data_IF_033822549364
#
_entry.id   IF_033822549364
#
_cell.length_a   1.000
_cell.length_b   1.000
_cell.length_c   1.000
_cell.angle_alpha   90.00
_cell.angle_beta   90.00
_cell.angle_gamma   90.00
#
_symmetry.space_group_name_H-M   'P 1'
#
loop_
_entity.id
_entity.type
_entity.pdbx_description
1 polymer ?
#
# COMPACT_ATOMS: atom_id res chain seq x y z
N UNK A 1 1.93 19.69 -17.52
CA UNK A 1 2.44 19.64 -16.73
C UNK A 1 3.56 18.63 -16.35
N UNK A 2 4.73 18.72 -16.04
CA UNK A 2 5.50 16.98 -15.51
C UNK A 2 5.72 17.52 -14.09
N UNK A 3 5.79 15.53 -13.49
CA UNK A 3 5.67 15.28 -12.06
C UNK A 3 7.34 15.56 -12.32
N UNK A 4 8.13 15.61 -11.23
CA UNK A 4 9.36 15.80 -10.51
C UNK A 4 9.71 14.37 -10.20
N UNK A 5 10.88 13.75 -10.98
CA UNK A 5 11.03 12.05 -10.66
C UNK A 5 12.55 12.07 -10.93
N UNK A 6 12.99 10.49 -10.51
CA UNK A 6 14.14 10.07 -10.62
C UNK A 6 14.37 9.02 -10.83
N UNK A 7 13.02 8.36 -11.88
CA UNK A 7 12.86 7.11 -12.08
C UNK A 7 12.70 5.89 -11.00
N UNK A 8 13.08 4.86 -11.01
CA UNK A 8 12.59 3.69 -9.80
C UNK A 8 13.24 4.14 -8.81
N UNK A 9 14.04 5.18 -8.64
CA UNK A 9 14.88 6.02 -7.27
C UNK A 9 14.35 6.72 -6.62
N UNK A 10 12.98 7.69 -7.03
CA UNK A 10 12.64 8.58 -6.65
C UNK A 10 12.04 8.67 -4.96
N UNK A 11 11.79 8.15 -4.59
CA UNK A 11 10.68 7.92 -3.15
C UNK A 11 12.01 7.47 -2.16
N UNK A 12 13.88 6.95 -2.94
CA UNK A 12 15.00 6.79 -2.13
C UNK A 12 15.53 7.88 -1.61
N UNK A 13 15.61 8.39 -3.49
CA UNK A 13 16.41 9.87 -3.34
C UNK A 13 15.85 10.76 -2.12
N UNK A 14 14.35 11.07 -1.70
CA UNK A 14 13.52 11.47 -1.01
C UNK A 14 13.86 11.07 0.49
N UNK A 15 13.58 10.08 0.83
CA UNK A 15 13.71 9.28 2.06
C UNK A 15 15.37 9.80 2.83
N UNK A 16 16.43 9.41 1.63
CA UNK A 16 17.68 9.90 2.24
C UNK A 16 17.79 10.67 2.31
N UNK A 17 17.41 12.27 1.42
CA UNK A 17 17.38 13.32 1.90
C UNK A 17 16.67 13.74 3.77
N UNK A 18 15.39 13.18 3.62
CA UNK A 18 14.48 13.18 5.25
C UNK A 18 15.26 13.27 6.21
N UNK A 19 16.04 11.69 6.00
CA UNK A 19 16.91 11.04 6.78
C UNK A 19 17.89 11.94 7.32
N UNK A 20 18.60 12.47 6.28
CA UNK A 20 19.85 13.37 6.55
C UNK A 20 19.31 15.11 7.37
N UNK A 21 18.57 15.21 6.79
CA UNK A 21 17.63 16.33 7.61
C UNK A 21 17.38 16.28 9.06
N UNK A 22 16.50 14.90 9.44
CA UNK A 22 16.39 15.02 10.55
C UNK A 22 17.69 14.80 11.78
N UNK A 23 18.45 13.80 10.89
CA UNK A 23 19.90 14.32 12.03
C UNK A 23 20.39 15.07 12.00
N UNK A 24 20.89 15.97 11.24
CA UNK A 24 21.27 17.13 10.98
C UNK A 24 20.43 18.22 12.21
N UNK A 25 19.36 17.88 12.41
CA UNK A 25 18.73 18.84 13.77
C UNK A 25 18.78 17.86 15.16
N UNK A 26 19.87 16.95 15.41
CA UNK A 26 19.55 15.98 16.44
C UNK A 26 18.65 15.81 17.14
N UNK A 27 17.45 15.35 16.17
CA UNK A 27 16.37 14.76 16.55
C UNK A 27 16.57 13.13 16.93
N UNK A 28 16.50 12.67 18.57
CA UNK A 28 16.54 11.51 18.79
C UNK A 28 15.54 10.57 17.67
N UNK A 29 16.79 9.13 17.18
CA UNK A 29 16.33 8.05 16.92
C UNK A 29 16.54 7.02 18.02
N UNK A 30 15.48 6.38 17.81
CA UNK A 30 15.46 4.81 18.38
C UNK A 30 15.23 3.71 17.99
N UNK A 31 16.63 3.75 17.18
CA UNK A 31 16.56 2.73 16.68
C UNK A 31 16.21 1.05 16.87
N UNK A 32 15.93 0.32 16.44
CA UNK A 32 15.06 -1.26 16.64
C UNK A 32 14.43 -1.16 17.89
N UNK A 33 13.60 -0.39 17.73
CA UNK A 33 12.06 -0.27 18.71
C UNK A 33 11.35 -0.18 18.24
N UNK A 34 10.47 -1.50 17.95
CA UNK A 34 8.83 -2.02 18.05
C UNK A 34 8.05 -1.04 18.73
N UNK A 35 7.10 0.15 18.56
CA UNK A 35 6.34 0.25 19.27
C UNK A 35 4.82 -0.50 19.53
N UNK A 36 4.45 -0.90 20.33
CA UNK A 36 3.60 -1.84 20.08
C UNK A 36 2.29 -1.66 20.76
N UNK A 37 1.67 -0.28 21.49
CA UNK A 37 0.93 -0.13 22.28
C UNK A 37 1.17 1.71 22.27
N UNK A 38 -0.36 2.37 22.03
CA UNK A 38 -0.15 3.63 22.10
C UNK A 38 -1.34 3.24 23.98
N UNK A 39 -0.72 4.30 24.67
CA UNK A 39 -0.87 4.47 25.75
C UNK A 39 -2.31 5.65 26.28
N UNK A 40 -3.38 5.60 26.93
CA UNK A 40 -4.16 6.69 26.70
C UNK A 40 -4.35 6.69 27.77
N UNK A 41 -5.28 8.26 28.29
CA UNK A 41 -5.94 8.31 29.37
C UNK A 41 -7.08 9.15 29.16
N UNK A 42 -7.74 9.54 30.00
CA UNK A 42 -9.24 10.29 30.26
C UNK A 42 -9.05 11.61 29.21
N UNK A 43 -7.49 11.93 28.84
CA UNK A 43 -7.37 13.05 27.89
C UNK A 43 -7.05 12.76 26.57
N UNK A 44 -6.82 11.48 26.27
CA UNK A 44 -5.94 10.63 25.05
C UNK A 44 -4.28 10.18 25.18
N UNK A 45 -3.64 10.68 24.23
CA UNK A 45 -2.32 9.74 24.22
C UNK A 45 -1.93 10.66 25.61
N UNK A 46 -1.03 9.57 25.51
CA UNK A 46 -0.09 9.79 27.53
C UNK A 46 1.49 9.44 27.37
N UNK A 47 1.24 8.60 26.25
CA UNK A 47 2.86 7.46 25.92
C UNK A 47 2.71 6.12 24.88
N UNK A 48 3.95 5.93 24.78
CA UNK A 48 4.00 4.36 24.02
C UNK A 48 4.34 3.66 24.91
N UNK A 49 4.38 2.01 24.28
CA UNK A 49 5.37 1.04 24.85
C UNK A 49 5.64 0.26 23.65
N UNK A 50 6.99 0.41 23.64
CA UNK A 50 7.81 -0.45 22.67
C UNK A 50 9.17 -1.51 23.27
N UNK A 51 9.03 -2.54 22.63
CA UNK A 51 10.03 -3.47 22.72
C UNK A 51 11.46 -3.02 22.01
N UNK A 52 12.37 -3.17 22.93
CA UNK A 52 13.93 -3.35 21.43
C UNK A 52 14.11 -4.64 21.46
N UNK A 53 13.74 -4.94 20.41
CA UNK A 53 14.20 -5.60 19.24
C UNK A 53 15.51 -6.60 19.32
N UNK A 54 16.67 -6.33 19.98
CA UNK A 54 17.62 -6.75 20.30
C UNK A 54 17.58 -7.32 21.64
N UNK A 55 17.86 -6.31 22.67
CA UNK A 55 18.10 -6.61 24.22
C UNK A 55 16.48 -7.39 24.95
N UNK A 56 15.39 -7.15 24.05
CA UNK A 56 13.90 -7.77 24.60
C UNK A 56 13.47 -6.87 25.81
N UNK A 57 14.42 -5.62 25.80
CA UNK A 57 13.55 -5.18 26.58
C UNK A 57 12.49 -4.05 26.37
N UNK A 58 11.39 -3.74 27.64
CA UNK A 58 10.19 -2.99 27.59
C UNK A 58 10.91 -1.72 27.52
N UNK A 59 10.21 -0.32 26.65
CA UNK A 59 10.54 1.05 26.78
C UNK A 59 9.49 1.65 27.01
N UNK A 60 8.75 2.22 27.57
CA UNK A 60 7.79 3.23 28.00
C UNK A 60 8.38 4.80 28.01
N UNK A 61 7.61 5.11 26.53
CA UNK A 61 7.55 6.68 26.60
C UNK A 61 6.92 7.72 26.95
N UNK A 62 6.70 8.30 27.93
CA UNK A 62 5.97 9.71 27.52
C UNK A 62 5.90 10.42 26.63
N UNK A 63 4.42 10.87 26.33
CA UNK A 63 4.70 11.79 24.88
C UNK A 63 2.98 12.91 25.35
N UNK A 64 3.52 13.87 24.89
CA UNK A 64 1.64 14.46 24.72
C UNK A 64 1.04 14.31 23.46
N UNK A 65 1.91 14.13 22.42
CA UNK A 65 1.43 13.89 20.73
C UNK A 65 2.44 12.77 20.25
N UNK A 66 1.56 11.95 19.45
CA UNK A 66 1.90 10.66 18.63
C UNK A 66 1.75 10.98 17.34
N UNK A 67 2.81 10.89 16.14
CA UNK A 67 2.45 10.97 14.95
C UNK A 67 3.09 9.59 14.64
N UNK A 68 1.59 9.00 13.59
CA UNK A 68 2.00 7.53 13.54
C UNK A 68 1.67 7.72 11.71
N UNK A 69 3.04 7.59 11.55
CA UNK A 69 3.75 7.65 9.54
C UNK A 69 4.60 6.44 9.50
N UNK A 70 4.03 5.19 10.35
CA UNK A 70 3.74 3.49 9.83
C UNK A 70 3.65 3.18 8.30
N UNK A 71 3.38 4.09 7.66
CA UNK A 71 2.83 3.67 6.23
C UNK A 71 1.36 2.51 6.41
N UNK A 72 1.14 2.41 5.17
CA UNK A 72 -0.31 1.40 4.98
C UNK A 72 -0.32 0.16 5.65
N UNK A 73 -1.75 -0.47 5.88
CA UNK A 73 -1.57 -1.91 6.54
C UNK A 73 -1.04 -3.25 5.49
N UNK A 74 -0.09 -2.79 5.25
CA UNK A 74 1.04 -3.71 4.07
C UNK A 74 0.64 -5.55 4.27
N UNK A 75 0.81 -5.58 5.57
CA UNK A 75 1.54 -6.65 6.43
C UNK A 75 0.34 -7.64 6.15
N UNK A 76 -1.22 -7.34 5.78
CA UNK A 76 -1.84 -7.72 5.70
C UNK A 76 -2.43 -9.01 4.64
N UNK A 77 -1.74 -8.42 3.54
CA UNK A 77 -1.37 -9.64 2.34
C UNK A 77 -0.18 -10.89 2.30
N UNK A 78 -0.16 -11.71 1.97
CA UNK A 78 0.83 -12.17 1.02
C UNK A 78 1.36 -11.89 -0.35
N UNK A 79 0.36 -11.27 -1.17
CA UNK A 79 0.65 -10.95 -2.49
C UNK A 79 0.64 -9.36 -2.19
N UNK A 80 1.44 -8.98 -1.95
CA UNK A 80 1.64 -7.42 -1.77
C UNK A 80 3.26 -6.70 -2.34
N UNK A 81 3.09 -5.80 -2.82
CA UNK A 81 4.64 -4.64 -3.28
C UNK A 81 5.15 -4.50 -2.45
N UNK A 82 4.76 -4.66 -1.20
CA UNK A 82 5.47 -3.97 0.21
C UNK A 82 6.62 -4.68 0.78
N UNK A 83 7.67 -4.60 1.20
CA UNK A 83 8.59 -5.03 1.49
C UNK A 83 8.08 -5.96 3.07
N UNK A 84 9.15 -7.37 3.12
CA UNK A 84 8.72 -7.95 4.58
C UNK A 84 8.65 -6.61 5.89
N UNK A 85 9.38 -5.78 6.21
CA UNK A 85 10.04 -4.75 7.01
C UNK A 85 8.56 -4.03 7.15
N UNK A 86 7.59 -4.14 6.13
CA UNK A 86 7.14 -3.17 6.74
C UNK A 86 5.44 -3.63 6.68
N UNK A 87 4.80 -3.61 7.85
CA UNK A 87 3.75 -4.18 8.34
C UNK A 87 2.57 -3.01 8.67
N UNK A 88 2.33 -2.12 8.95
CA UNK A 88 1.75 -0.60 9.31
C UNK A 88 1.40 -0.52 10.38
N UNK A 89 1.26 -1.10 11.36
CA UNK A 89 0.99 -1.16 12.39
C UNK A 89 -0.34 -0.05 12.75
N UNK A 90 -1.24 -0.43 11.74
CA UNK A 90 -2.63 0.11 12.09
C UNK A 90 -3.34 -0.63 13.04
N UNK A 91 -3.27 -1.84 13.60
CA UNK A 91 -3.80 -2.48 14.72
C UNK A 91 -3.81 -1.70 15.96
N UNK A 92 -2.61 -1.43 15.80
CA UNK A 92 -2.36 -0.75 16.98
C UNK A 92 -3.50 0.68 17.67
N UNK A 93 -3.37 1.57 16.31
CA UNK A 93 -4.10 2.56 16.68
C UNK A 93 -5.42 2.01 16.85
N UNK A 94 -6.33 0.83 15.98
CA UNK A 94 -7.59 0.93 16.69
C UNK A 94 -7.88 -0.11 17.73
N UNK A 95 -7.00 -0.17 18.21
CA UNK A 95 -6.53 -1.21 19.67
C UNK A 95 -6.74 0.54 20.59
N UNK A 96 -6.23 1.65 20.09
CA UNK A 96 -6.49 2.58 21.00
C UNK A 96 -7.76 3.01 21.05
N UNK A 97 -8.39 2.82 20.10
CA UNK A 97 -10.14 3.31 19.96
C UNK A 97 -9.90 4.28 18.80
N UNK A 98 -8.94 4.36 17.94
CA UNK A 98 -9.17 5.17 16.57
C UNK A 98 -10.29 4.34 15.31
N UNK A 99 -11.00 5.08 14.66
CA UNK A 99 -11.57 4.66 13.67
C UNK A 99 -10.72 4.33 12.55
N UNK A 100 -11.43 3.47 11.72
CA UNK A 100 -10.96 3.12 10.59
C UNK A 100 -11.48 4.05 9.19
N UNK A 101 -10.97 4.34 8.46
CA UNK A 101 -11.96 5.02 7.37
C UNK A 101 -11.31 4.56 6.34
N UNK A 102 -12.69 4.24 5.20
CA UNK A 102 -12.94 3.27 3.83
C UNK A 102 -11.18 2.28 3.98
N UNK A 103 -11.43 1.89 5.09
CA UNK A 103 -10.91 0.43 5.13
C UNK A 103 -10.82 -0.68 4.23
N UNK A 104 -11.74 -1.07 2.99
CA UNK A 104 -12.31 -1.27 2.09
C UNK A 104 -11.86 -1.23 0.75
N UNK A 105 -10.83 -0.08 0.89
CA UNK A 105 -10.76 0.80 -0.20
C UNK A 105 -8.97 0.37 -0.56
N UNK A 106 -8.34 -0.20 -1.46
CA UNK A 106 -7.49 -1.18 -1.78
C UNK A 106 -7.18 -0.70 -3.58
N UNK A 107 -5.20 -0.28 -3.62
CA UNK A 107 -5.07 -0.70 -4.99
C UNK A 107 -4.53 -2.22 -5.22
N UNK A 108 -4.60 -2.59 -6.54
CA UNK A 108 -4.01 -3.69 -6.38
C UNK A 108 -3.72 -3.61 -8.10
N UNK A 109 -2.36 -4.64 -8.33
CA UNK A 109 -1.88 -4.48 -9.63
C UNK A 109 -0.79 -4.99 -9.88
N UNK A 110 -0.28 -5.15 -11.24
CA UNK A 110 1.03 -6.53 -11.15
C UNK A 110 2.28 -5.72 -10.45
N UNK A 111 2.66 -7.04 -9.94
CA UNK A 111 4.64 -6.73 -9.58
C UNK A 111 5.09 -8.18 -8.96
N UNK A 112 6.20 -7.63 -9.12
CA UNK A 112 7.44 -9.06 -9.11
C UNK A 112 7.14 -9.28 -7.67
N UNK A 113 7.21 -10.70 -7.66
CA UNK A 113 7.16 -11.79 -6.50
C UNK A 113 8.75 -11.92 -5.73
N UNK A 114 9.76 -11.88 -6.22
CA UNK A 114 10.76 -12.43 -5.74
C UNK A 114 11.44 -11.50 -5.05
N UNK A 115 11.84 -9.97 -5.79
CA UNK A 115 12.20 -8.96 -5.63
C UNK A 115 10.49 -8.25 -6.02
N UNK A 116 10.04 -7.62 -4.42
CA UNK A 116 8.98 -7.26 -4.59
C UNK A 116 8.72 -5.46 -4.92
N UNK A 117 8.05 -5.66 -6.29
CA UNK A 117 8.69 -4.38 -7.35
C UNK A 117 7.64 -3.92 -8.13
N UNK A 118 7.00 -2.76 -7.92
CA UNK A 118 6.07 -2.61 -8.93
C UNK A 118 6.20 -2.58 -10.52
N UNK A 119 5.66 -3.41 -11.57
CA UNK A 119 6.07 -3.37 -13.00
C UNK A 119 5.06 -2.88 -13.60
N UNK A 120 4.86 -1.92 -13.35
CA UNK A 120 4.23 -0.82 -14.71
C UNK A 120 5.25 0.48 -15.03
N UNK A 121 5.08 1.26 -15.93
CA UNK A 121 5.60 2.32 -16.89
C UNK A 121 6.40 1.56 -17.34
N UNK A 122 7.37 2.21 -17.64
CA UNK A 122 8.43 1.42 -18.92
C UNK A 122 8.29 -0.11 -19.06
N UNK A 123 8.02 -1.35 -17.91
CA UNK A 123 8.80 -2.43 -18.07
C UNK A 123 7.09 -3.16 -18.80
N UNK A 124 5.83 -2.57 -19.04
CA UNK A 124 5.05 -2.96 -19.37
C UNK A 124 4.68 -2.20 -20.54
N UNK A 125 5.89 -0.98 -20.91
CA UNK A 125 5.33 -0.20 -22.45
C UNK A 125 6.33 -0.75 -23.34
N UNK A 126 7.17 -1.12 -23.07
CA UNK A 126 7.82 -2.24 -23.86
C UNK A 126 7.56 -3.59 -24.23
N UNK A 127 6.29 -3.76 -24.26
CA UNK A 127 5.36 -4.97 -24.52
C UNK A 127 6.69 -6.50 -24.28
N UNK A 128 6.59 -6.59 -23.10
CA UNK A 128 7.23 -7.83 -22.67
C UNK A 128 5.92 -9.09 -22.95
N UNK A 129 6.82 -10.14 -23.45
CA UNK A 129 5.74 -11.82 -23.60
C UNK A 129 5.21 -12.14 -22.06
N UNK A 130 4.20 -12.39 -22.24
CA UNK A 130 3.68 -12.98 -20.55
C UNK A 130 3.37 -14.84 -20.78
N UNK A 131 3.86 -14.90 -20.07
CA UNK A 131 3.63 -16.56 -19.70
C UNK A 131 3.41 -17.07 -18.39
N UNK A 132 2.53 -18.29 -18.62
CA UNK A 132 1.97 -19.29 -17.57
C UNK A 132 2.59 -20.67 -17.55
N UNK A 133 3.41 -21.30 -16.33
CA UNK A 133 4.11 -22.16 -16.27
C UNK A 133 3.43 -23.03 -15.40
N UNK A 134 3.07 -23.91 -15.53
CA UNK A 134 2.44 -24.82 -14.41
C UNK A 134 3.48 -25.75 -13.65
N UNK A 135 2.92 -26.74 -12.95
CA UNK A 135 3.81 -27.46 -12.01
C UNK A 135 4.94 -28.24 -12.67
N UNK A 136 4.89 -28.81 -13.82
CA UNK A 136 5.55 -29.66 -14.73
C UNK A 136 6.45 -28.49 -15.43
N UNK A 137 6.35 -27.32 -15.43
CA UNK A 137 7.53 -26.91 -16.36
C UNK A 137 6.63 -26.52 -17.91
N UNK A 138 5.36 -26.89 -17.78
CA UNK A 138 5.09 -26.88 -19.46
C UNK A 138 4.43 -24.78 -19.41
N UNK A 139 4.96 -24.34 -20.29
CA UNK A 139 4.60 -22.63 -20.86
C UNK A 139 3.18 -22.60 -21.87
N UNK A 140 3.03 -21.61 -21.05
CA UNK A 140 1.35 -21.70 -22.18
C UNK A 140 1.59 -20.12 -21.86
N UNK A 141 1.33 -19.34 -23.40
CA UNK A 141 0.89 -18.07 -23.72
C UNK A 141 -0.53 -18.08 -23.72
N UNK A 142 -0.94 -17.46 -22.48
CA UNK A 142 -1.99 -17.67 -21.91
C UNK A 142 -3.17 -16.28 -22.08
N UNK A 143 -2.56 -15.31 -22.82
CA UNK A 143 -3.26 -14.05 -23.19
C UNK A 143 -3.56 -14.22 -24.36
N UNK A 144 -2.82 -14.87 -25.60
CA UNK A 144 -3.55 -15.17 -26.82
C UNK A 144 -4.69 -15.94 -26.59
N UNK A 145 -4.88 -16.63 -26.12
CA UNK A 145 -6.12 -17.35 -25.83
C UNK A 145 -7.43 -16.48 -25.49
N UNK A 146 -7.51 -15.58 -25.27
CA UNK A 146 -8.40 -14.91 -24.58
C UNK A 146 -8.57 -13.72 -25.19
N UNK A 147 -7.39 -12.74 -25.76
CA UNK A 147 -7.09 -11.55 -26.24
C UNK A 147 -6.74 -11.88 -28.03
N UNK A 148 -7.28 -10.52 -28.66
CA UNK A 148 -7.05 -10.62 -30.20
C UNK A 148 -5.85 -9.87 -30.16
N UNK A 149 -4.90 -10.40 -30.87
CA UNK A 149 -3.28 -9.93 -31.22
C UNK A 149 -2.89 -8.45 -31.13
N UNK A 150 -4.13 -7.36 -31.46
CA UNK A 150 -4.28 -5.83 -31.17
C UNK A 150 -4.52 -5.83 -29.69
N UNK A 151 -5.35 -6.25 -29.60
CA UNK A 151 -5.61 -6.09 -27.43
C UNK A 151 -4.40 -6.52 -27.00
N UNK A 152 -4.41 -7.92 -27.06
CA UNK A 152 -3.17 -8.36 -26.14
C UNK A 152 -1.85 -7.43 -26.30
N UNK A 153 -1.57 -6.46 -27.36
CA UNK A 153 0.18 -5.74 -27.25
C UNK A 153 -0.62 -4.06 -26.94
N UNK A 154 -1.92 -4.04 -27.18
CA UNK A 154 -2.56 -2.62 -26.84
C UNK A 154 -2.47 -2.84 -25.23
N UNK A 155 -3.18 -3.83 -24.54
CA UNK A 155 -3.88 -4.16 -23.10
C UNK A 155 -2.57 -3.88 -22.14
N UNK A 156 -1.34 -4.72 -23.29
CA UNK A 156 -0.44 -4.98 -22.27
C UNK A 156 0.48 -3.28 -22.19
N UNK A 157 0.82 -2.57 -23.32
CA UNK A 157 1.47 -1.23 -23.21
C UNK A 157 0.67 -0.49 -22.79
N UNK A 158 -0.58 -0.33 -22.42
CA UNK A 158 -1.58 0.57 -21.67
C UNK A 158 -1.57 0.31 -20.11
N UNK A 159 -1.11 -0.51 -19.89
CA UNK A 159 -0.91 -1.15 -18.34
C UNK A 159 0.17 -0.31 -17.99
N UNK A 160 1.24 0.01 -19.06
CA UNK A 160 2.27 1.06 -17.88
C UNK A 160 1.47 1.98 -17.17
N UNK A 161 0.94 2.92 -18.30
CA UNK A 161 0.31 4.08 -17.50
C UNK A 161 -1.46 3.91 -16.67
N UNK A 162 -2.03 2.95 -17.24
CA UNK A 162 -3.30 2.80 -16.42
C UNK A 162 -3.23 1.57 -15.45
N UNK A 163 -2.69 1.96 -14.75
CA UNK A 163 -2.10 1.08 -13.22
C UNK A 163 -2.36 1.98 -12.20
N UNK A 164 -3.28 1.32 -11.39
CA UNK A 164 -3.68 0.05 -10.68
C UNK A 164 -5.01 -0.55 -11.79
N UNK A 165 -5.33 -1.66 -11.06
CA UNK A 165 -6.12 -2.06 -11.27
C UNK A 165 -8.01 -1.59 -11.55
N UNK A 166 -8.25 -1.09 -12.00
CA UNK A 166 -9.47 -0.47 -12.86
C UNK A 166 -10.81 -1.27 -13.29
N UNK A 167 -11.72 -1.60 -12.26
CA UNK A 167 -13.09 -2.27 -13.10
C UNK A 167 -13.49 -1.59 -14.09
N UNK A 168 -13.87 -0.37 -14.17
CA UNK A 168 -13.98 0.31 -15.78
C UNK A 168 -13.29 0.36 -17.17
N UNK A 169 -11.92 -0.57 -16.68
CA UNK A 169 -10.80 -0.69 -17.91
C UNK A 169 -11.11 -2.50 -18.15
N UNK A 170 -12.15 -3.23 -17.04
CA UNK A 170 -12.18 -4.65 -17.28
C UNK A 170 -12.22 -5.43 -19.00
N UNK A 171 -12.68 -4.42 -19.55
CA UNK A 171 -12.64 -4.91 -21.18
C UNK A 171 -11.38 -3.86 -22.24
N UNK A 172 -10.21 -3.80 -21.30
CA UNK A 172 -9.42 -3.09 -21.72
C UNK A 172 -7.64 -3.50 -20.52
N UNK A 173 -7.10 -2.68 -20.75
CA UNK A 173 -5.57 -2.84 -20.01
C UNK A 173 -5.76 -3.74 -18.51
N UNK A 174 -7.04 -3.53 -17.22
CA UNK A 174 -7.49 -4.62 -16.36
C UNK A 174 -7.81 -5.91 -16.88
N UNK A 175 -8.16 -6.54 -18.39
CA UNK A 175 -7.96 -7.72 -18.13
C UNK A 175 -6.75 -8.41 -18.31
N UNK A 176 -5.86 -7.62 -18.62
CA UNK A 176 -4.10 -8.30 -18.31
C UNK A 176 -4.19 -9.08 -16.79
N UNK A 177 -4.79 -7.97 -15.67
CA UNK A 177 -4.84 -8.32 -14.12
C UNK A 177 -5.31 -9.67 -14.13
N UNK A 178 -7.14 -9.53 -14.48
CA UNK A 178 -7.82 -10.79 -14.61
C UNK A 178 -7.46 -12.19 -14.96
N UNK A 179 -6.73 -11.92 -15.91
CA UNK A 179 -6.47 -13.16 -16.94
C UNK A 179 -4.81 -13.69 -16.03
N UNK A 180 -4.13 -12.87 -15.55
CA UNK A 180 -2.66 -12.86 -14.34
C UNK A 180 -3.76 -14.06 -12.94
N UNK A 181 -4.54 -13.33 -12.35
CA UNK A 181 -5.14 -13.72 -11.16
C UNK A 181 -5.96 -15.12 -11.82
N UNK A 182 -6.39 -15.38 -12.96
CA UNK A 182 -7.00 -16.46 -13.34
C UNK A 182 -6.11 -18.17 -13.53
N UNK A 183 -4.80 -17.53 -14.22
CA UNK A 183 -3.39 -18.66 -14.26
C UNK A 183 -2.77 -18.77 -12.86
N UNK A 184 -3.00 -17.84 -11.87
CA UNK A 184 -2.30 -17.47 -10.02
C UNK A 184 -3.41 -18.43 -9.52
N UNK A 185 -4.84 -18.51 -9.63
CA UNK A 185 -5.46 -19.24 -9.00
C UNK A 185 -6.22 -20.76 -9.25
N UNK A 186 -5.15 -21.10 -10.47
CA UNK A 186 -5.33 -22.68 -11.14
C UNK A 186 -3.92 -23.25 -10.58
N UNK A 187 -3.21 -22.32 -9.55
CA UNK A 187 -1.93 -22.58 -8.83
C UNK A 187 -0.50 -22.46 -10.29
N UNK A 188 -0.91 -21.85 -11.38
CA UNK A 188 0.18 -21.83 -11.91
C UNK A 188 0.80 -20.56 -11.83
N UNK A 189 2.27 -20.38 -12.07
CA UNK A 189 3.24 -19.14 -12.12
C UNK A 189 3.01 -18.17 -13.40
N UNK A 190 3.15 -17.16 -13.11
CA UNK A 190 3.30 -16.35 -14.39
C UNK A 190 4.05 -15.35 -14.46
N UNK A 191 4.85 -14.93 -15.57
CA UNK A 191 6.02 -14.57 -15.86
C UNK A 191 6.05 -13.19 -16.66
N UNK A 192 6.61 -12.29 -16.56
CA UNK A 192 7.07 -11.23 -17.93
C UNK A 192 8.34 -11.58 -18.25
N UNK A 193 8.47 -11.99 -19.59
CA UNK A 193 9.93 -12.13 -20.82
C UNK A 193 10.00 -11.19 -21.13
N UNK A 194 11.31 -10.74 -20.97
CA UNK A 194 12.01 -9.56 -21.36
C UNK A 194 12.93 -10.01 -22.79
N UNK A 195 13.20 -10.76 -22.65
CA UNK A 195 13.94 -11.49 -23.96
C UNK A 195 13.12 -11.71 -25.37
N UNK A 196 11.78 -11.61 -25.21
CA UNK A 196 11.01 -12.18 -26.18
C UNK A 196 9.79 -11.41 -26.54
N UNK A 197 9.53 -10.87 -27.69
CA UNK A 197 8.24 -10.43 -27.88
C UNK A 197 6.83 -11.58 -28.02
N UNK A 198 5.79 -10.70 -27.23
CA UNK A 198 4.71 -12.18 -27.23
C UNK A 198 4.85 -12.38 -28.73
N UNK A 199 4.12 -13.60 -29.14
CA UNK A 199 4.26 -14.38 -30.02
C UNK A 199 3.12 -13.80 -31.10
N UNK A 200 2.61 -12.61 -31.30
CA UNK A 200 1.47 -11.57 -31.94
C UNK A 200 2.37 -10.60 -32.43
N UNK A 201 3.50 -9.99 -31.51
CA UNK A 201 3.87 -8.89 -32.26
C UNK A 201 4.97 -8.55 -33.24
N UNK A 202 4.26 -7.29 -33.79
CA UNK A 202 4.59 -6.77 -34.92
C UNK A 202 4.83 -5.32 -34.63
N UNK A 203 5.39 -4.51 -35.08
CA UNK A 203 5.47 -2.94 -34.94
C UNK A 203 4.30 -2.77 -35.85
N UNK A 204 3.58 -3.06 -36.94
CA UNK A 204 2.55 -2.56 -37.37
C UNK A 204 0.95 -2.99 -37.02
N UNK A 205 0.91 -4.00 -36.02
CA UNK A 205 0.05 -4.48 -35.23
C UNK A 205 -0.43 -3.34 -33.95
N UNK A 206 0.31 -2.71 -33.85
CA UNK A 206 0.81 -2.10 -32.55
C UNK A 206 -0.25 -0.90 -32.97
N UNK A 207 -0.99 -0.60 -31.55
CA UNK A 207 -1.85 0.82 -32.27
C UNK A 207 -1.33 2.15 -31.76
N UNK A 208 -1.96 3.09 -32.85
CA UNK A 208 -1.47 4.45 -32.64
C UNK A 208 -0.58 4.94 -31.82
N UNK A 209 -1.15 4.98 -30.69
CA UNK A 209 -0.35 5.41 -29.41
C UNK A 209 0.72 4.81 -28.99
N UNK A 210 0.94 3.31 -28.90
CA UNK A 210 1.86 2.70 -28.80
C UNK A 210 3.13 2.90 -29.71
N UNK A 211 2.63 2.92 -30.92
CA UNK A 211 3.67 3.09 -32.15
C UNK A 211 4.46 4.42 -32.00
N UNK A 212 3.23 5.12 -31.45
CA UNK A 212 3.69 7.19 -31.75
C UNK A 212 4.52 6.83 -30.75
N UNK A 213 4.27 6.63 -29.23
CA UNK A 213 5.09 6.57 -28.51
C UNK A 213 6.74 5.99 -28.06
N UNK A 214 6.35 4.59 -28.36
CA UNK A 214 7.77 3.93 -28.70
C UNK A 214 8.60 4.55 -30.01
N UNK A 215 8.68 5.03 -30.67
CA UNK A 215 9.31 5.55 -32.02
C UNK A 215 9.23 7.12 -31.19
N UNK A 216 8.55 7.43 -30.61
CA UNK A 216 9.17 9.02 -30.09
C UNK A 216 10.29 8.81 -28.80
N UNK A 217 10.54 7.59 -27.85
CA UNK A 217 11.53 7.11 -26.98
C UNK A 217 12.32 6.34 -27.87
N UNK A 218 12.70 6.52 -29.11
CA UNK A 218 13.65 5.56 -29.70
C UNK A 218 13.61 4.09 -29.30
N UNK A 219 12.32 3.57 -29.04
CA UNK A 219 12.39 2.18 -28.30
C UNK A 219 12.19 1.41 -29.83
N UNK A 220 12.50 1.43 -30.89
CA UNK A 220 12.13 0.58 -31.72
C UNK A 220 12.98 -0.94 -32.08
N UNK A 221 13.59 -1.20 -31.29
CA UNK A 221 14.37 -2.58 -31.41
C UNK A 221 13.84 -3.89 -31.08
N UNK A 222 14.31 -4.49 -31.45
CA UNK A 222 13.82 -5.89 -31.48
C UNK A 222 13.31 -6.85 -30.45
N UNK A 223 13.73 -6.72 -28.87
CA UNK A 223 13.16 -7.35 -28.18
C UNK A 223 13.07 -6.22 -26.98
N UNK A 224 11.64 -6.67 -26.32
CA UNK A 224 11.68 -6.09 -24.82
C UNK A 224 12.76 -5.29 -24.23
N UNK A 225 13.38 -6.29 -23.86
CA UNK A 225 14.56 -5.59 -23.12
C UNK A 225 15.90 -4.72 -23.44
N UNK A 226 16.06 -4.68 -24.75
CA UNK A 226 16.84 -3.40 -25.64
C UNK A 226 16.17 -2.05 -25.64
N UNK A 227 14.51 -2.58 -26.20
CA UNK A 227 13.67 -1.02 -25.66
C UNK A 227 13.90 -0.98 -24.45
N UNK A 228 13.52 -1.41 -23.38
CA UNK A 228 13.74 -1.54 -21.52
C UNK A 228 14.83 -0.46 -21.71
N UNK A 229 16.31 -0.74 -22.37
CA UNK A 229 17.57 -0.38 -22.01
C UNK A 229 17.92 0.73 -22.34
N UNK A 230 17.15 1.09 -23.56
CA UNK A 230 17.11 2.41 -24.11
C UNK A 230 15.81 3.78 -23.74
N UNK A 231 14.98 2.57 -23.15
CA UNK A 231 14.01 3.77 -22.19
C UNK A 231 13.98 4.00 -20.91
N UNK A 232 14.64 3.13 -20.21
CA UNK A 232 15.32 3.40 -18.59
C UNK A 232 16.07 2.00 -18.33
N UNK A 233 17.29 2.29 -18.51
CA UNK A 233 18.28 1.33 -18.30
C UNK A 233 18.37 1.06 -16.73
N UNK A 234 18.19 2.49 -15.67
CA UNK A 234 17.77 2.24 -14.10
C UNK A 234 17.09 1.13 -13.83
N UNK A 235 15.99 0.58 -14.48
CA UNK A 235 14.93 -0.36 -14.44
C UNK A 235 15.33 -1.86 -14.08
N UNK A 236 16.23 -2.02 -15.61
CA UNK A 236 17.06 -3.53 -15.07
C UNK A 236 18.15 -3.06 -14.46
N UNK A 237 18.68 -2.19 -14.31
CA UNK A 237 19.83 -2.13 -13.07
C UNK A 237 19.20 -2.56 -11.64
N UNK A 238 18.05 -1.83 -11.50
CA UNK A 238 17.32 -2.05 -10.08
C UNK A 238 17.39 -3.54 -9.99
N UNK A 239 16.98 -4.68 -10.67
CA UNK A 239 16.47 -6.05 -10.81
C UNK A 239 17.57 -6.73 -10.58
N UNK A 240 18.51 -6.74 -11.37
CA UNK A 240 19.98 -6.95 -11.41
C UNK A 240 20.87 -6.82 -9.47
N UNK A 241 20.88 -5.58 -9.10
CA UNK A 241 21.12 -5.06 -7.87
C UNK A 241 20.35 -6.08 -7.11
N UNK A 242 19.26 -6.98 -6.83
CA UNK A 242 18.51 -7.56 -6.30
C UNK A 242 18.55 -9.20 -6.63
N UNK A 243 19.50 -9.45 -7.42
CA UNK A 243 19.76 -10.73 -8.31
C UNK A 243 18.97 -11.45 -9.41
N UNK A 244 18.44 -10.43 -9.52
CA UNK A 244 17.30 -11.03 -10.77
C UNK A 244 17.70 -10.26 -12.38
N UNK A 245 18.32 -10.74 -13.26
CA UNK A 245 18.92 -10.58 -14.78
C UNK A 245 17.94 -10.54 -15.11
N UNK A 246 17.25 -9.28 -15.95
CA UNK A 246 15.90 -9.65 -17.15
C UNK A 246 16.47 -9.86 -18.38
N UNK A 247 17.55 -9.70 -18.33
CA UNK A 247 18.38 -10.56 -19.61
C UNK A 247 18.17 -11.92 -20.10
N UNK A 248 18.77 -12.66 -19.02
CA UNK A 248 18.19 -13.86 -18.86
C UNK A 248 17.17 -14.64 -18.26
N UNK A 249 16.76 -14.21 -16.70
CA UNK A 249 15.60 -14.73 -16.38
C UNK A 249 14.07 -14.23 -16.67
N UNK A 250 13.33 -14.92 -16.19
CA UNK A 250 11.81 -15.03 -16.09
C UNK A 250 11.52 -14.04 -14.80
N UNK A 251 10.68 -12.91 -15.18
CA UNK A 251 10.39 -11.80 -13.92
C UNK A 251 9.26 -12.46 -13.36
N UNK A 252 9.00 -13.19 -12.59
CA UNK A 252 7.58 -14.03 -11.71
C UNK A 252 6.81 -13.18 -11.75
N UNK A 253 5.64 -12.75 -11.65
CA UNK A 253 4.71 -11.45 -11.46
C UNK A 253 3.38 -12.08 -10.45
N UNK A 254 2.95 -11.14 -9.93
CA UNK A 254 1.48 -11.31 -9.69
C UNK A 254 0.64 -10.26 -9.82
N UNK A 255 -0.88 -10.47 -9.40
CA UNK A 255 -1.61 -8.93 -8.86
C UNK A 255 -1.87 -9.30 -7.96
N UNK A 256 -0.74 -8.11 -6.73
CA UNK A 256 -0.25 -7.79 -5.60
C UNK A 256 -1.36 -6.29 -5.25
N UNK A 257 -1.45 -6.48 -4.07
CA UNK A 257 -2.01 -5.36 -2.87
C UNK A 257 -0.55 -4.00 -3.19
N UNK A 258 -1.09 -2.95 -3.49
CA UNK A 258 -0.02 -1.58 -4.06
C UNK A 258 -0.22 -0.38 -3.17
N UNK A 259 -1.20 -0.19 -2.82
CA UNK A 259 -1.67 0.63 -1.93
C UNK A 259 -2.50 0.88 -1.09
N UNK A 260 -2.87 0.97 0.63
CA UNK A 260 -4.18 1.30 0.92
C UNK A 260 -4.66 2.50 0.31
N UNK A 261 -5.65 2.89 0.36
CA UNK A 261 -6.53 4.14 0.46
C UNK A 261 -7.08 4.72 1.45
N UNK A 262 -7.68 3.09 2.07
CA UNK A 262 -7.97 3.47 3.37
C UNK A 262 -7.00 3.33 4.55
N UNK A 263 -7.15 3.88 5.65
CA UNK A 263 -6.72 3.71 6.83
C UNK A 263 -7.19 4.61 7.99
N UNK A 264 -6.43 5.00 9.15
CA UNK A 264 -6.76 5.49 9.97
C UNK A 264 -7.73 6.84 9.73
N UNK A 265 -9.06 6.89 10.53
CA UNK A 265 -9.31 8.13 10.15
C UNK A 265 -8.98 9.43 11.16
N UNK A 266 -8.80 10.33 10.32
CA UNK A 266 -8.31 11.63 10.66
C UNK A 266 -8.94 12.92 10.22
N UNK A 267 -8.64 14.18 11.01
CA UNK A 267 -9.84 15.01 10.71
C UNK A 267 -8.97 16.11 9.36
N UNK A 268 -9.06 17.39 9.77
CA UNK A 268 -9.08 18.27 8.67
C UNK A 268 -7.36 18.12 9.07
N UNK A 269 -6.96 18.22 10.14
CA UNK A 269 -5.60 18.96 11.10
C UNK A 269 -4.83 17.33 11.03
N UNK A 270 -5.21 16.16 10.36
CA UNK A 270 -4.74 14.75 10.09
C UNK A 270 -4.70 13.94 11.94
N UNK A 271 -5.52 14.70 12.97
CA UNK A 271 -6.03 13.84 14.10
C UNK A 271 -6.76 13.01 14.14
N UNK A 272 -6.44 11.96 14.85
CA UNK A 272 -7.34 10.90 15.22
C UNK A 272 -8.57 11.09 15.96
N UNK A 273 -9.66 10.45 16.40
CA UNK A 273 -10.67 10.32 17.28
C UNK A 273 -10.27 10.48 18.43
N UNK A 274 -8.59 10.37 18.78
CA UNK A 274 -8.06 9.95 20.20
C UNK A 274 -6.89 11.43 20.34
N UNK A 275 -7.56 12.07 21.45
CA UNK A 275 -6.64 13.31 21.22
C UNK A 275 -5.43 13.16 21.47
N UNK A 276 -4.67 14.14 20.70
CA UNK A 276 -2.91 13.82 20.80
C UNK A 276 -2.52 12.96 19.82
N UNK A 277 -3.64 12.12 19.21
CA UNK A 277 -3.00 11.31 18.09
C UNK A 277 -3.09 11.24 16.59
N UNK A 278 -1.93 11.61 16.05
CA UNK A 278 -2.43 12.38 14.36
C UNK A 278 -1.66 10.53 13.71
N UNK A 279 -2.33 10.63 12.41
CA UNK A 279 -1.67 9.77 11.20
C UNK A 279 -1.69 10.42 10.19
N UNK A 280 -0.34 9.98 9.59
CA UNK A 280 0.03 10.64 8.57
C UNK A 280 0.64 9.59 7.20
N UNK A 281 0.60 10.15 6.07
CA UNK A 281 1.08 9.26 4.60
C UNK A 281 0.13 8.41 4.64
N UNK A 282 0.24 6.83 4.29
CA UNK A 282 -0.55 5.75 3.81
C UNK A 282 -1.02 5.14 5.27
N UNK A 283 -0.70 5.89 6.27
CA UNK A 283 -1.58 5.05 7.62
C UNK A 283 -2.99 5.88 7.37
N UNK A 284 -2.87 7.05 7.47
CA UNK A 284 -4.37 7.95 7.25
C UNK A 284 -5.14 7.44 5.78
N UNK A 285 -6.47 7.32 6.45
CA UNK A 285 -7.37 7.08 5.25
C UNK A 285 -7.90 8.22 4.43
N UNK A 286 -6.90 8.73 4.07
CA UNK A 286 -7.20 9.96 3.25
C UNK A 286 -7.57 10.01 1.43
N UNK A 287 -7.07 8.89 1.03
CA UNK A 287 -6.72 8.50 -0.01
C UNK A 287 -8.59 8.77 -1.20
N UNK A 288 -9.21 8.11 -0.62
CA UNK A 288 -10.75 8.07 -0.77
C UNK A 288 -10.50 6.27 -1.59
N UNK A 289 -11.59 6.18 -2.64
CA UNK A 289 -12.11 5.38 -3.74
C UNK A 289 -10.90 5.06 -4.39
N UNK A 290 -10.73 5.77 -5.28
CA UNK A 290 -9.33 6.17 -6.13
C UNK A 290 -8.55 7.05 -6.08
N UNK A 291 -7.22 6.84 -5.43
CA UNK A 291 -6.14 7.77 -5.59
C UNK A 291 -5.72 7.84 -6.94
N UNK A 292 -5.08 9.15 -7.35
CA UNK A 292 -4.76 9.35 -8.83
C UNK A 292 -3.22 9.37 -8.78
N UNK A 293 -2.55 9.28 -9.54
CA UNK A 293 -0.97 9.00 -9.59
C UNK A 293 -0.59 10.30 -8.75
N UNK A 294 0.65 10.21 -8.44
CA UNK A 294 1.30 11.29 -7.45
C UNK A 294 0.43 12.05 -6.66
N UNK A 295 -0.77 11.36 -6.10
CA UNK A 295 -1.50 11.74 -5.28
C UNK A 295 -0.94 11.50 -3.57
N UNK A 296 -0.21 10.34 -3.73
CA UNK A 296 0.43 9.98 -2.28
C UNK A 296 1.25 10.91 -1.65
N UNK A 297 2.18 11.11 -2.52
CA UNK A 297 3.50 11.78 -2.05
C UNK A 297 2.62 13.02 -1.83
N UNK A 298 1.88 13.66 -2.21
CA UNK A 298 0.95 15.33 -1.90
C UNK A 298 0.26 14.93 -0.96
N UNK A 299 -0.43 14.05 -0.42
CA UNK A 299 -1.21 14.35 0.76
C UNK A 299 -0.48 14.07 1.88
N UNK A 300 0.71 12.74 1.78
CA UNK A 300 1.85 12.66 2.97
C UNK A 300 2.12 13.88 3.09
N UNK A 301 2.68 14.41 2.52
CA UNK A 301 4.02 16.00 2.85
C UNK A 301 2.67 17.22 3.36
N UNK A 302 1.19 17.25 2.90
CA UNK A 302 0.19 18.17 3.14
C UNK A 302 -0.08 17.64 4.54
N UNK A 303 -0.32 16.48 4.57
CA UNK A 303 -1.11 15.83 5.83
C UNK A 303 0.55 16.26 6.84
N UNK A 304 1.22 15.70 6.98
CA UNK A 304 2.58 15.97 7.66
C UNK A 304 2.60 17.75 8.12
N UNK A 305 2.50 18.19 7.43
CA UNK A 305 2.80 20.01 8.04
C UNK A 305 1.25 20.24 8.30
N UNK A 306 0.08 19.58 8.01
CA UNK A 306 -1.52 20.24 8.85
C UNK A 306 -0.98 19.25 10.56
N UNK A 307 -0.46 18.53 10.70
CA UNK A 307 -0.15 17.91 11.68
C UNK A 307 0.76 18.50 12.47
N UNK A 308 1.89 18.60 12.16
CA UNK A 308 2.85 19.76 12.83
C UNK A 308 2.76 20.78 13.16
N UNK A 309 1.53 21.84 12.35
CA UNK A 309 1.12 22.88 12.32
C UNK A 309 -0.44 23.09 13.90
N UNK A 310 -0.54 22.07 13.62
CA UNK A 310 -1.33 21.35 14.88
C UNK A 310 -1.31 21.49 16.33
N UNK A 311 -0.02 20.39 16.48
CA UNK A 311 0.87 19.67 17.55
C UNK A 311 1.37 21.59 18.04
N UNK A 312 2.17 22.50 16.57
CA UNK A 312 2.84 23.48 17.65
C UNK A 312 2.20 24.06 18.18
N UNK A 313 0.53 24.02 18.06
CA UNK A 313 -0.65 25.29 18.37
C UNK A 313 -1.34 24.49 19.80
N UNK A 314 -0.74 23.17 19.78
CA UNK A 314 -1.24 22.52 20.90
C UNK A 314 -1.17 23.40 22.40
N UNK A 315 -1.77 23.35 23.30
CA UNK A 315 -1.35 23.40 25.06
C UNK A 315 -1.21 21.95 25.33
N UNK A 316 -1.47 20.91 25.30
CA UNK A 316 -1.71 19.59 25.59
C UNK A 316 0.37 19.50 26.74
N UNK A 317 0.21 19.15 27.65
CA UNK A 317 2.03 18.69 27.94
C UNK A 317 1.75 17.28 28.13
N UNK A 318 3.35 16.76 28.60
CA UNK A 318 4.03 15.62 28.64
C UNK A 318 2.77 15.44 30.24
N UNK A 319 2.57 13.73 30.08
CA UNK A 319 1.76 13.51 31.68
C UNK A 319 2.86 12.96 32.36
N UNK A 320 2.90 13.49 33.68
CA UNK A 320 3.95 13.14 34.77
C UNK A 320 3.82 11.77 35.08
N UNK A 321 2.68 11.01 34.91
CA UNK A 321 2.88 9.33 34.93
C UNK A 321 2.45 9.12 34.21
N UNK A 322 2.60 7.69 33.45
CA UNK A 322 2.07 6.68 32.78
C UNK A 322 0.69 6.44 33.69
N UNK A 323 -0.38 5.57 32.54
CA UNK A 323 -0.95 4.74 33.63
C UNK A 323 -0.08 3.59 33.97
N UNK A 324 -1.29 2.83 34.94
CA UNK A 324 -1.09 1.31 35.09
C UNK A 324 -1.34 0.47 33.85
N UNK A 325 0.53 -0.10 33.11
CA UNK A 325 0.19 -1.31 31.76
C UNK A 325 -0.57 -1.97 31.76
N UNK A 326 -0.67 -2.48 32.97
CA UNK A 326 -1.65 -4.19 33.16
C UNK A 326 -0.31 -5.19 32.73
N UNK A 327 -1.16 -6.28 33.00
CA UNK A 327 -0.50 -7.53 32.16
C UNK A 327 -0.47 -7.38 30.39
N UNK A 328 0.88 -8.03 29.92
CA UNK A 328 0.55 -7.59 28.23
C UNK A 328 0.29 -9.05 28.10
N UNK A 329 -0.83 -9.64 27.31
CA UNK A 329 -1.21 -11.15 26.61
C UNK A 329 -1.19 -10.04 25.12
N UNK A 330 -0.69 -11.76 24.56
CA UNK A 330 -0.24 -11.84 22.98
C UNK A 330 -0.89 -12.95 22.39
N UNK A 331 -1.23 -13.27 21.02
CA UNK A 331 -1.85 -14.03 20.32
C UNK A 331 -1.07 -15.67 21.09
N UNK A 332 -1.70 -17.23 20.93
CA UNK A 332 -0.66 -17.99 21.44
C UNK A 332 -0.68 -18.51 20.34
N UNK A 333 -0.27 -19.84 20.17
CA UNK A 333 0.35 -20.73 18.87
C UNK A 333 1.67 -20.15 17.98
N UNK A 334 1.32 -20.59 17.10
CA UNK A 334 3.62 -20.25 16.21
C UNK A 334 3.18 -18.75 15.09
N UNK A 335 3.83 -18.02 15.89
CA UNK A 335 3.17 -16.45 15.50
C UNK A 335 3.82 -16.13 13.95
N UNK A 336 4.93 -16.83 13.16
CA UNK A 336 5.52 -16.91 12.03
C UNK A 336 4.59 -17.49 11.15
N UNK A 337 4.11 -18.77 11.58
CA UNK A 337 3.16 -19.84 10.57
C UNK A 337 1.84 -18.96 10.92
N UNK A 338 0.91 -18.67 11.46
CA UNK A 338 -0.15 -18.50 11.67
C UNK A 338 -0.06 -16.82 10.94
N UNK A 339 1.20 -16.03 11.06
CA UNK A 339 1.26 -14.68 9.79
C UNK A 339 0.92 -14.74 8.81
N UNK A 340 1.63 -16.38 8.23
CA UNK A 340 2.12 -16.63 6.55
C UNK A 340 0.41 -17.27 6.38
N UNK A 341 -0.17 -18.03 7.20
CA UNK A 341 -1.44 -18.59 6.75
C UNK A 341 -2.81 -17.32 6.93
N UNK A 342 -2.40 -16.23 8.22
CA UNK A 342 -3.74 -15.54 7.63
C UNK A 342 -3.63 -14.57 6.36
N UNK A 343 -2.16 -14.14 6.34
CA UNK A 343 -1.64 -13.92 5.01
C UNK A 343 -2.18 -13.93 3.38
N UNK A 344 -2.20 -15.61 3.73
CA UNK A 344 -2.40 -16.08 2.46
C UNK A 344 -3.78 -16.58 2.17
N UNK A 345 -4.75 -16.69 3.56
CA UNK A 345 -6.36 -16.45 3.36
C UNK A 345 -6.51 -14.93 2.96
N UNK A 346 -6.15 -13.84 3.52
CA UNK A 346 -6.69 -12.39 3.45
C UNK A 346 -6.85 -12.38 2.06
N UNK A 347 -5.36 -12.88 1.56
CA UNK A 347 -5.17 -12.50 -0.07
C UNK A 347 -6.13 -13.56 -1.01
N UNK A 348 -6.53 -14.65 -0.40
CA UNK A 348 -7.52 -15.97 -1.45
C UNK A 348 -8.79 -15.18 -1.42
N UNK A 349 -9.48 -14.43 -0.64
CA UNK A 349 -10.99 -13.91 -0.15
C UNK A 349 -10.95 -12.59 -0.39
N UNK A 350 -9.74 -11.77 0.47
CA UNK A 350 -10.39 -9.92 0.63
C UNK A 350 -9.52 -9.61 -0.26
N UNK A 351 -8.83 -10.01 -1.30
CA UNK A 351 -8.19 -9.30 -1.77
C UNK A 351 -8.55 -8.51 -3.30
N UNK A 352 -8.37 -8.45 -4.17
CA UNK A 352 -8.57 -8.49 -6.16
C UNK A 352 -9.44 -8.84 -5.71
N UNK A 353 -9.55 -9.96 -5.70
CA UNK A 353 -11.51 -10.55 -5.99
C UNK A 353 -11.73 -10.56 -4.92
N UNK A 354 -12.95 -10.59 -4.24
CA UNK A 354 -13.53 -10.64 -3.14
C UNK A 354 -14.30 -11.63 -2.76
N UNK A 355 -14.72 -12.75 -1.94
CA UNK A 355 -15.19 -13.41 -1.57
C UNK A 355 -16.26 -13.58 -0.20
N UNK A 356 -17.07 -13.06 -0.53
CA UNK A 356 -17.91 -12.84 1.02
C UNK A 356 -18.04 -13.98 1.85
N UNK A 357 -18.55 -15.19 1.71
CA UNK A 357 -18.14 -16.20 2.28
C UNK A 357 -17.05 -16.69 3.29
N UNK A 358 -15.95 -16.25 1.87
CA UNK A 358 -14.41 -16.69 2.48
C UNK A 358 -14.27 -15.31 3.66
N UNK A 359 -14.49 -14.21 3.36
CA UNK A 359 -14.42 -13.33 4.22
C UNK A 359 -15.14 -13.38 5.48
N UNK A 360 -16.19 -14.02 5.48
CA UNK A 360 -17.10 -14.16 6.93
C UNK A 360 -16.26 -15.60 7.40
N UNK A 361 -15.70 -16.41 6.85
CA UNK A 361 -15.31 -17.30 7.07
C UNK A 361 -13.82 -16.86 8.36
N UNK A 362 -12.63 -16.35 7.59
CA UNK A 362 -11.68 -15.84 8.16
C UNK A 362 -12.07 -14.74 9.25
N UNK A 363 -12.99 -13.69 8.75
CA UNK A 363 -13.49 -12.87 10.25
C UNK A 363 -13.88 -13.72 11.58
N UNK A 364 -14.75 -14.28 11.27
CA UNK A 364 -14.73 -15.66 12.53
C UNK A 364 -13.48 -16.46 13.19
N UNK A 365 -13.03 -16.81 12.24
CA UNK A 365 -11.53 -17.18 12.89
C UNK A 365 -10.50 -16.17 13.43
N UNK A 366 -10.65 -15.27 12.61
CA UNK A 366 -9.83 -14.15 13.65
C UNK A 366 -10.65 -13.73 15.03
N UNK A 367 -11.88 -13.59 15.17
CA UNK A 367 -12.52 -13.28 16.23
C UNK A 367 -12.07 -14.58 17.57
N UNK A 368 -11.93 -16.45 17.04
CA UNK A 368 -11.65 -17.28 17.63
C UNK A 368 -10.06 -17.40 18.00
N UNK A 369 -9.48 -16.69 17.25
CA UNK A 369 -7.58 -16.71 17.37
C UNK A 369 -7.64 -15.24 18.38
N UNK A 370 -8.44 -14.20 18.28
CA UNK A 370 -7.54 -13.14 19.37
C UNK A 370 -8.11 -13.36 21.38
N UNK A 371 -9.19 -14.60 21.04
CA UNK A 371 -9.70 -14.86 22.61
C UNK A 371 -8.55 -15.80 22.82
N UNK A 372 -7.57 -16.50 22.27
CA UNK A 372 -6.39 -17.13 22.69
C UNK A 372 -5.21 -17.08 23.22
N UNK A 373 -4.61 -16.43 23.87
CA UNK A 373 -3.38 -15.16 24.63
C UNK A 373 -2.93 -16.27 25.20
N UNK A 374 -1.40 -15.61 25.34
CA UNK A 374 -0.39 -16.50 26.75
C UNK A 374 -0.17 -14.66 26.97
N UNK A 375 0.68 -14.73 28.14
CA UNK A 375 1.51 -13.61 28.48
C UNK A 375 2.65 -13.46 27.79
N UNK A 376 3.18 -12.25 27.69
CA UNK A 376 4.71 -11.67 26.99
C UNK A 376 5.51 -12.18 28.04
N UNK A 377 6.22 -12.88 27.16
CA UNK A 377 7.69 -13.70 27.52
C UNK A 377 8.38 -13.21 26.80
N UNK A 378 9.23 -12.31 27.68
CA UNK A 378 10.86 -11.88 26.66
C UNK A 378 11.66 -12.90 26.67
N UNK A 379 11.48 -14.58 26.82
CA UNK A 379 12.28 -15.17 26.02
C UNK A 379 11.79 -15.97 25.14
N UNK A 380 10.58 -15.29 24.20
CA UNK A 380 10.24 -16.16 23.35
C UNK A 380 11.18 -16.18 22.33
N UNK A 381 10.89 -16.73 21.80
CA UNK A 381 11.94 -16.54 20.06
C UNK A 381 11.42 -15.91 18.86
N UNK A 382 10.15 -16.15 19.29
CA UNK A 382 8.79 -15.32 18.30
C UNK A 382 8.17 -14.11 18.81
N UNK A 383 8.77 -13.44 19.43
CA UNK A 383 8.18 -12.40 20.41
C UNK A 383 7.57 -11.45 19.84
N UNK A 384 8.70 -10.79 18.73
CA UNK A 384 8.77 -9.46 17.65
C UNK A 384 7.68 -10.01 16.69
N UNK A 385 7.69 -11.05 16.03
CA UNK A 385 6.66 -11.69 15.29
C UNK A 385 5.10 -11.74 15.73
N UNK A 386 5.16 -12.18 16.92
CA UNK A 386 3.80 -12.30 17.73
C UNK A 386 3.04 -11.11 18.51
N UNK A 387 3.81 -9.95 18.92
CA UNK A 387 3.81 -8.76 18.70
C UNK A 387 3.22 -7.92 17.10
N UNK A 388 3.95 -8.17 16.39
CA UNK A 388 3.51 -8.45 14.78
C UNK A 388 1.61 -8.61 14.19
N UNK A 389 1.69 -10.23 14.97
CA UNK A 389 0.75 -11.03 14.33
C UNK A 389 -0.74 -10.12 14.78
N UNK A 390 -0.32 -9.81 16.41
CA UNK A 390 -1.30 -9.19 16.99
C UNK A 390 -2.28 -8.11 15.94
N UNK A 391 -1.10 -7.06 16.21
CA UNK A 391 -1.09 -6.23 15.00
C UNK A 391 -2.48 -6.14 13.92
N UNK A 392 -1.85 -6.96 13.08
CA UNK A 392 -1.68 -7.49 11.96
C UNK A 392 -3.54 -8.24 11.88
N UNK A 393 -3.63 -9.21 12.80
CA UNK A 393 -4.90 -9.59 13.07
C UNK A 393 -6.13 -8.72 13.22
N UNK A 394 -5.69 -7.78 14.66
CA UNK A 394 -6.80 -6.42 14.72
C UNK A 394 -7.01 -5.74 13.09
N UNK A 395 -6.00 -5.24 12.60
CA UNK A 395 -6.25 -4.52 11.11
C UNK A 395 -7.11 -5.39 10.44
N UNK A 396 -6.55 -6.89 10.21
CA UNK A 396 -7.27 -7.67 8.95
C UNK A 396 -8.88 -7.58 9.84
N UNK A 397 -9.31 -7.62 10.99
CA UNK A 397 -10.99 -7.63 11.83
C UNK A 397 -11.38 -6.39 11.18
N UNK A 398 -10.95 -5.00 11.26
CA UNK A 398 -11.06 -4.26 10.68
C UNK A 398 -11.47 -3.74 9.17
N UNK A 399 -10.55 -4.20 8.82
CA UNK A 399 -10.52 -4.26 6.96
C UNK A 399 -11.54 -5.38 6.48
N UNK A 400 -11.85 -6.33 7.19
CA UNK A 400 -13.10 -7.41 6.65
C UNK A 400 -14.14 -6.86 7.36
N UNK A 401 -14.96 -5.97 8.35
CA UNK A 401 -15.96 -5.62 9.02
C UNK A 401 -16.24 -4.51 7.67
N UNK A 402 -14.99 -3.78 7.23
CA UNK A 402 -15.29 -2.87 6.11
C UNK A 402 -15.92 -3.30 5.03
N UNK A 403 -14.77 -4.51 4.21
CA UNK A 403 -15.25 -5.37 3.05
C UNK A 403 -16.59 -6.00 2.91
N UNK A 404 -17.18 -6.30 4.55
CA UNK A 404 -18.69 -7.19 4.34
C UNK A 404 -19.42 -5.93 4.20
N UNK A 405 -19.63 -5.19 4.93
CA UNK A 405 -20.44 -4.07 5.12
C UNK A 405 -20.44 -2.97 3.23
N UNK A 406 -19.46 -3.02 2.76
CA UNK A 406 -19.49 -2.65 1.35
C UNK A 406 -20.02 -3.33 0.48
N UNK A 407 -19.64 -5.10 0.42
CA UNK A 407 -20.55 -5.80 -0.31
C UNK A 407 -21.98 -6.01 0.26
N UNK A 408 -22.18 -5.95 1.34
CA UNK A 408 -23.75 -6.43 1.61
C UNK A 408 -24.45 -4.89 1.40
N UNK A 409 -24.07 -3.74 1.33
CA UNK A 409 -24.55 -2.43 1.56
C UNK A 409 -23.64 -1.42 0.78
N UNK A 410 -23.42 -1.63 -0.71
CA UNK A 410 -22.82 -0.99 -1.51
C UNK A 410 -23.22 0.72 -2.06
N UNK A 411 -22.37 1.59 -1.82
CA UNK A 411 -22.11 2.86 -1.83
C UNK A 411 -21.54 3.64 -2.15
N UNK A 412 -21.83 5.45 -2.23
CA UNK A 412 -21.17 6.03 -1.90
C UNK A 412 -20.58 7.08 -0.23
N UNK A 413 -19.62 7.67 -0.36
CA UNK A 413 -19.16 8.31 1.33
C UNK A 413 -18.05 7.79 1.59
N UNK A 414 -17.77 7.71 2.88
CA UNK A 414 -17.38 7.66 4.17
C UNK A 414 -17.20 6.46 4.80
N UNK A 415 -17.23 5.12 4.69
CA UNK A 415 -16.70 4.22 5.41
C UNK A 415 -15.94 3.96 6.88
N UNK A 416 -16.40 4.23 8.08
CA UNK A 416 -16.44 4.23 9.32
C UNK A 416 -16.22 2.88 10.28
N UNK A 417 -15.37 2.29 10.50
CA UNK A 417 -15.17 1.15 11.32
C UNK A 417 -14.67 1.32 12.55
N UNK A 418 -15.17 1.41 13.47
CA UNK A 418 -14.60 1.16 15.37
C UNK A 418 -15.30 -0.04 15.56
N UNK A 419 -14.62 -0.35 17.28
CA UNK A 419 -15.14 -1.22 17.93
C UNK A 419 -16.48 -1.72 18.21
N UNK A 420 -17.76 -0.93 17.19
CA UNK A 420 -19.05 -0.84 17.90
C UNK A 420 -19.49 -1.27 16.28
N UNK A 421 -18.57 -1.48 15.09
CA UNK A 421 -18.87 -1.91 13.45
C UNK A 421 -18.75 -1.02 12.58
N UNK A 422 -19.15 -1.06 11.52
CA UNK A 422 -19.53 -0.55 10.67
C UNK A 422 -20.37 0.71 9.87
N UNK A 423 -20.15 1.98 9.42
CA UNK A 423 -21.18 2.92 9.01
C UNK A 423 -21.01 3.65 8.01
N UNK A 424 -21.47 3.64 7.10
CA UNK A 424 -21.70 4.76 6.03
C UNK A 424 -21.99 6.00 6.22
N UNK A 425 -20.88 7.35 5.97
CA UNK A 425 -21.44 8.27 6.72
C UNK A 425 -21.12 9.86 5.09
N UNK A 426 -21.73 10.43 5.22
CA UNK A 426 -21.59 11.26 4.05
C UNK A 426 -20.34 12.32 4.28
N UNK A 427 -19.83 12.60 3.19
CA UNK A 427 -18.73 13.66 3.70
C UNK A 427 -19.36 14.86 3.31
N UNK A 428 -18.79 15.48 4.94
CA UNK A 428 -19.01 17.11 5.13
C UNK A 428 -17.74 17.61 3.83
N UNK A 429 -18.77 18.92 3.77
CA UNK A 429 -18.03 19.59 3.16
C UNK A 429 -17.21 20.15 4.15
N UNK A 430 -15.60 20.87 3.36
CA UNK A 430 -14.76 21.27 4.47
C UNK A 430 -15.28 22.98 4.36
N UNK A 431 -15.35 23.88 5.81
CA UNK A 431 -15.56 25.20 5.84
C UNK A 431 -14.44 25.63 4.76
N UNK A 432 -15.33 26.45 4.44
CA UNK A 432 -14.27 28.07 3.21
C UNK A 432 -12.85 27.97 3.69
N UNK A 433 -13.34 28.60 4.94
CA UNK A 433 -11.96 29.33 5.99
C UNK A 433 -10.99 28.18 6.18
N UNK A 434 -11.35 26.72 6.36
CA UNK A 434 -10.03 26.20 5.88
C UNK A 434 -9.64 25.60 4.47
N UNK A 435 -9.67 25.99 3.30
CA UNK A 435 -9.44 25.91 2.13
C UNK A 435 -8.42 26.69 1.43
N UNK A 436 -7.68 27.30 2.21
CA UNK A 436 -6.35 28.01 2.29
C UNK A 436 -6.12 27.82 0.54
N UNK A 437 -5.51 26.64 0.51
CA UNK A 437 -5.06 25.40 -0.97
C UNK A 437 -6.01 25.84 -2.18
N UNK A 438 -7.42 25.86 -1.79
CA UNK A 438 -8.26 26.37 -2.79
C UNK A 438 -8.17 28.04 -2.82
N UNK A 439 -8.33 28.45 -2.07
CA UNK A 439 -7.81 29.88 -2.11
C UNK A 439 -6.56 30.30 -3.40
N UNK A 440 -5.96 29.91 -2.62
CA UNK A 440 -3.93 29.91 -3.42
C UNK A 440 -4.43 29.26 -5.25
N UNK A 441 -4.95 28.00 -4.96
CA UNK A 441 -5.20 27.02 -6.06
C UNK A 441 -6.01 27.84 -7.11
N UNK A 442 -7.10 28.78 -6.64
CA UNK A 442 -8.02 29.71 -7.50
C UNK A 442 -7.49 30.56 -7.82
N UNK A 443 -6.36 31.80 -6.94
CA UNK A 443 -6.08 32.50 -7.55
C UNK A 443 -4.63 32.10 -8.56
N UNK A 444 -4.19 31.25 -8.61
CA UNK A 444 -3.39 30.66 -9.37
C UNK A 444 -3.38 30.60 -10.99
N UNK A 445 -4.94 29.49 -11.15
CA UNK A 445 -5.74 29.14 -12.18
C UNK A 445 -5.80 30.64 -12.50
N UNK A 446 -6.77 31.65 -11.94
CA UNK A 446 -7.15 32.75 -12.71
C UNK A 446 -6.32 33.57 -13.27
N UNK A 447 -4.87 33.45 -12.61
CA UNK A 447 -3.82 34.16 -13.25
C UNK A 447 -3.23 33.37 -14.54
N UNK A 448 -2.98 32.11 -14.48
CA UNK A 448 -2.64 31.12 -15.35
C UNK A 448 -4.28 31.87 -16.72
N UNK A 449 -5.25 31.68 -16.39
CA UNK A 449 -6.45 31.92 -17.40
C UNK A 449 -6.38 33.57 -18.14
N UNK A 450 -5.30 34.63 -17.39
CA UNK A 450 -5.19 35.87 -17.96
C UNK A 450 -4.15 35.76 -18.56
N UNK A 451 -3.09 35.42 -18.60
CA UNK A 451 -2.15 35.08 -19.13
C UNK A 451 -2.47 33.92 -20.50
N UNK A 452 -3.38 33.50 -20.73
CA UNK A 452 -3.69 32.57 -21.95
C UNK A 452 -4.38 33.34 -22.56
N UNK A 453 -5.18 34.58 -21.95
CA UNK A 453 -5.90 35.56 -22.90
C UNK A 453 -5.25 36.95 -23.63
N UNK A 454 -4.05 37.17 -23.04
CA UNK A 454 -3.09 38.06 -23.43
C UNK A 454 -2.30 36.90 -24.72
#
# INVERSE_FOLDING_TARGET
RRATSAGPLTSRYMTEELERSVRGRNIPILNHTLIFRILTDQNGVCGLLGLDTHTRELTAVRCAHVILATGGAAGVYADRVYPESQFGMSGMAFAAGCRGANLHCWQYGLASVGFRWNVSGSYQQVIPRYVSVDRDGKETDFLSSSLTAEDQLNFIFLKGYQWPFDPKRVNGSSRVDMLVKAETDQGRRVYMDFRRNPVVFSFERLGGEARDYLTRCGAVQQTPIERLRTMNSPAIELYRAHGIDLERDLLEVRVCAQHHNGGIGVDCHWQTDVPGLYACGEAAGTFGQSRPGGAALNSTQVGSMRAAQDIARSRRTIPERLPPIGDITLPAGEARKMTEELQKEMTRCAAFMRDAEGIRAMRKRLDELIRHRVPLDKNDDELDARIRLQDMMTAQMYILDAMLFDLEQPGTGILETDGRGTRRRQARPIPERELWFERVWRANREREEKHREQ
#
